data_IF_268142456070
#
_entry.id   IF_268142456070
#
_cell.length_a   1.000
_cell.length_b   1.000
_cell.length_c   1.000
_cell.angle_alpha   90.00
_cell.angle_beta   90.00
_cell.angle_gamma   90.00
#
_symmetry.space_group_name_H-M   'P 1'
#
loop_
_entity.id
_entity.type
_entity.pdbx_description
1 polymer ?
#
# COMPACT_ATOMS: atom_id res chain seq x y z
N UNK A 1 -23.04 -13.21 -4.29
CA UNK A 1 -22.98 -12.63 -5.38
C UNK A 1 -24.08 -12.48 -6.36
N UNK A 2 -24.50 -11.52 -7.44
CA UNK A 2 -25.21 -11.32 -8.16
C UNK A 2 -24.46 -12.11 -9.76
N UNK A 3 -25.96 -11.89 -10.31
CA UNK A 3 -25.50 -12.84 -11.92
C UNK A 3 -24.46 -11.34 -12.19
N UNK A 4 -23.70 -12.14 -13.49
CA UNK A 4 -22.55 -11.41 -14.04
C UNK A 4 -23.12 -10.34 -15.08
N UNK A 5 -22.65 -9.09 -14.70
CA UNK A 5 -23.83 -7.46 -15.82
C UNK A 5 -22.83 -8.10 -16.99
N UNK A 6 -23.80 -8.24 -18.10
CA UNK A 6 -23.85 -7.94 -19.59
C UNK A 6 -23.52 -6.83 -20.31
N UNK A 7 -24.38 -5.90 -19.50
CA UNK A 7 -25.10 -4.80 -20.14
C UNK A 7 -25.37 -3.98 -18.77
N UNK A 8 -24.56 -2.96 -19.12
CA UNK A 8 -25.45 -1.49 -17.43
C UNK A 8 -25.10 -0.39 -18.42
N UNK A 9 -25.64 0.99 -17.44
CA UNK A 9 -25.72 2.40 -17.72
C UNK A 9 -25.24 3.42 -16.96
N UNK A 10 -23.77 3.91 -17.71
CA UNK A 10 -22.93 4.83 -17.01
C UNK A 10 -23.27 6.13 -17.45
N UNK A 11 -23.61 7.61 -16.69
CA UNK A 11 -23.73 8.67 -17.50
C UNK A 11 -24.07 8.90 -18.58
N UNK A 12 -25.79 7.85 -18.48
CA UNK A 12 -26.89 7.54 -19.34
C UNK A 12 -26.60 7.26 -20.98
N UNK A 13 -24.92 6.18 -20.46
CA UNK A 13 -24.97 5.55 -21.80
C UNK A 13 -24.30 4.25 -21.83
N UNK A 14 -24.87 3.49 -22.14
CA UNK A 14 -25.01 1.99 -22.06
C UNK A 14 -23.53 1.49 -22.03
N UNK A 15 -23.01 0.50 -21.57
CA UNK A 15 -21.60 -0.33 -21.82
C UNK A 15 -21.91 -1.58 -21.76
N UNK A 16 -21.30 -2.23 -22.16
CA UNK A 16 -20.40 -3.75 -21.81
C UNK A 16 -19.31 -3.78 -20.92
N UNK A 17 -18.96 -4.64 -19.99
CA UNK A 17 -17.98 -4.56 -19.60
C UNK A 17 -16.73 -4.22 -20.52
N UNK A 18 -16.39 -4.98 -21.76
CA UNK A 18 -15.55 -4.79 -22.48
C UNK A 18 -15.31 -3.27 -22.92
N UNK A 19 -16.90 -2.88 -22.84
CA UNK A 19 -16.79 -1.63 -23.85
C UNK A 19 -16.64 -0.31 -22.63
N UNK A 20 -16.84 -0.22 -21.82
CA UNK A 20 -16.64 0.21 -20.18
C UNK A 20 -15.07 0.49 -19.96
N UNK A 21 -14.30 -0.95 -20.16
CA UNK A 21 -13.00 -0.64 -19.93
C UNK A 21 -11.97 -0.37 -21.11
N UNK A 22 -12.65 -0.19 -22.23
CA UNK A 22 -12.60 0.65 -23.64
C UNK A 22 -12.20 2.24 -23.26
N UNK A 23 -13.45 2.51 -23.29
CA UNK A 23 -14.03 3.48 -22.52
C UNK A 23 -12.81 4.36 -21.82
N UNK A 24 -12.19 3.93 -20.65
CA UNK A 24 -11.75 3.83 -19.46
C UNK A 24 -10.12 4.15 -19.75
N UNK A 25 -9.81 3.68 -20.47
CA UNK A 25 -8.63 4.03 -21.97
C UNK A 25 -7.31 2.95 -20.52
N UNK A 26 -7.94 2.33 -19.87
CA UNK A 26 -7.22 1.74 -18.81
C UNK A 26 -6.06 0.39 -19.37
N UNK A 27 -4.85 0.52 -19.68
CA UNK A 27 -4.07 -0.20 -20.19
C UNK A 27 -3.06 -1.32 -18.60
N UNK A 28 -3.27 -2.41 -18.44
CA UNK A 28 -2.94 -3.06 -17.75
C UNK A 28 -1.40 -3.20 -17.62
N UNK A 29 -0.77 -3.45 -18.64
CA UNK A 29 0.60 -3.32 -19.16
C UNK A 29 1.49 -2.49 -18.99
N UNK A 30 0.90 -1.21 -18.20
CA UNK A 30 1.38 -0.05 -17.65
C UNK A 30 1.69 -0.30 -16.27
N UNK A 31 1.26 -1.24 -15.12
CA UNK A 31 1.19 -1.21 -14.13
C UNK A 31 2.48 -2.40 -13.67
N UNK A 32 3.01 -2.34 -12.94
CA UNK A 32 3.81 -3.45 -12.03
C UNK A 32 3.79 -3.46 -10.53
N UNK A 33 3.57 -4.63 -9.67
CA UNK A 33 3.92 -5.24 -8.63
C UNK A 33 4.98 -5.08 -8.32
N UNK A 34 5.63 -4.35 -7.16
CA UNK A 34 6.85 -4.09 -6.67
C UNK A 34 6.99 -4.43 -5.01
N UNK A 35 7.65 -4.65 -4.24
CA UNK A 35 7.70 -5.35 -3.07
C UNK A 35 9.65 -5.36 -2.74
N UNK A 36 9.74 -5.63 -1.57
CA UNK A 36 10.84 -5.95 -0.84
C UNK A 36 11.05 -6.91 0.40
N UNK A 37 11.04 -8.23 -0.39
CA UNK A 37 12.32 -9.13 0.91
C UNK A 37 13.12 -9.45 0.57
N UNK A 38 14.09 -10.10 1.49
CA UNK A 38 15.49 -10.40 1.65
C UNK A 38 16.13 -11.66 1.03
N UNK A 39 14.99 -12.77 1.12
CA UNK A 39 15.03 -14.44 0.80
C UNK A 39 15.01 -14.74 -0.18
N UNK A 40 14.99 -13.50 -1.47
CA UNK A 40 14.68 -13.66 -2.90
C UNK A 40 15.64 -12.62 -3.71
N UNK A 41 16.51 -12.93 -4.45
CA UNK A 41 17.29 -11.33 -5.04
C UNK A 41 16.93 -10.55 -5.14
N UNK A 42 16.91 -9.17 -5.13
CA UNK A 42 16.82 -7.79 -5.95
C UNK A 42 17.00 -7.63 -7.41
N UNK A 43 15.85 -6.90 -7.43
CA UNK A 43 16.34 -6.68 -9.03
C UNK A 43 15.79 -7.51 -10.00
N UNK A 44 15.20 -8.61 -9.28
CA UNK A 44 14.23 -10.19 -10.11
C UNK A 44 12.89 -9.52 -10.09
N UNK A 45 12.31 -10.48 -10.82
CA UNK A 45 10.98 -10.60 -10.53
C UNK A 45 10.41 -12.27 -10.07
N UNK A 46 9.61 -12.99 -9.02
CA UNK A 46 9.01 -13.88 -8.59
C UNK A 46 7.92 -14.12 -8.09
N UNK A 47 7.35 -15.18 -8.07
CA UNK A 47 5.91 -15.18 -7.55
C UNK A 47 6.05 -15.56 -6.15
N UNK A 48 5.16 -14.29 -4.97
CA UNK A 48 5.39 -14.29 -3.60
C UNK A 48 3.73 -15.09 -3.44
N UNK A 49 4.25 -15.89 -2.90
CA UNK A 49 3.05 -16.92 -2.15
C UNK A 49 1.95 -16.75 -1.43
N UNK A 50 1.52 -15.86 -1.18
CA UNK A 50 0.37 -15.44 -0.35
C UNK A 50 -1.20 -15.18 -0.98
N UNK A 51 -1.62 -15.63 0.05
CA UNK A 51 -3.36 -15.61 -0.89
C UNK A 51 -3.96 -14.77 -1.31
N UNK A 52 -3.32 -13.59 -1.20
CA UNK A 52 -3.69 -12.53 -2.81
C UNK A 52 -2.83 -12.75 -3.96
N UNK A 53 -2.14 -13.26 -3.78
CA UNK A 53 -1.70 -13.79 -5.12
C UNK A 53 -2.17 -15.28 -5.89
N UNK A 54 -3.17 -15.59 -5.77
CA UNK A 54 -3.89 -16.56 -6.08
C UNK A 54 -3.69 -17.23 -7.97
N UNK A 55 -3.51 -15.81 -8.33
CA UNK A 55 -3.08 -15.80 -9.61
C UNK A 55 -2.22 -16.63 -10.08
N UNK A 56 -1.21 -16.49 -9.61
CA UNK A 56 0.60 -16.69 -9.04
C UNK A 56 1.38 -15.53 -10.04
N UNK A 57 0.92 -13.81 -9.54
CA UNK A 57 1.57 -12.74 -10.04
C UNK A 57 3.28 -12.97 -10.18
N UNK A 58 3.49 -11.93 -11.35
CA UNK A 58 4.80 -12.24 -10.61
C UNK A 58 4.74 -10.50 -9.80
N UNK A 59 5.86 -10.57 -8.98
CA UNK A 59 6.57 -9.06 -8.01
C UNK A 59 7.80 -9.14 -8.43
N UNK A 60 8.26 -7.64 -8.33
CA UNK A 60 9.07 -7.06 -8.70
C UNK A 60 9.89 -6.61 -7.48
N UNK A 61 11.05 -7.33 -6.97
CA UNK A 61 11.65 -7.36 -5.39
C UNK A 61 12.84 -6.20 -5.36
N UNK A 62 12.98 -5.66 -4.67
CA UNK A 62 14.24 -4.48 -4.12
C UNK A 62 14.04 -4.04 -2.83
N UNK A 63 15.21 -3.45 -2.66
CA UNK A 63 15.64 -3.09 -1.43
C UNK A 63 14.63 -2.11 -1.20
N UNK A 64 14.60 -2.22 0.55
CA UNK A 64 13.29 -1.26 1.28
C UNK A 64 13.29 -0.29 1.06
N UNK A 65 14.47 0.83 1.16
CA UNK A 65 14.44 1.73 0.74
C UNK A 65 14.12 2.33 -0.73
N UNK A 66 14.64 1.96 -1.42
CA UNK A 66 13.72 2.31 -3.31
C UNK A 66 12.35 1.54 -3.14
N UNK A 67 12.04 0.61 -2.75
CA UNK A 67 10.36 0.35 -2.42
C UNK A 67 9.75 1.57 -2.03
N UNK A 68 10.49 2.26 -1.09
CA UNK A 68 9.75 3.52 -0.60
C UNK A 68 9.76 4.48 -1.71
N UNK A 69 11.42 4.42 -1.84
CA UNK A 69 11.23 5.68 -2.68
C UNK A 69 10.41 5.66 -4.07
N UNK A 70 10.04 4.81 -4.67
CA UNK A 70 9.31 4.44 -5.69
C UNK A 70 7.62 4.73 -4.93
N UNK A 71 7.33 4.22 -3.94
CA UNK A 71 5.96 4.93 -3.37
C UNK A 71 5.83 6.70 -3.08
N UNK A 72 7.41 7.34 -2.97
CA UNK A 72 7.15 8.34 -2.43
C UNK A 72 7.42 9.53 -3.94
N UNK A 73 7.91 8.54 -5.26
CA UNK A 73 8.13 9.50 -6.66
C UNK A 73 6.70 9.55 -7.29
N UNK A 74 6.16 7.81 -6.94
CA UNK A 74 4.73 8.07 -7.97
C UNK A 74 4.12 9.20 -7.26
N UNK A 75 4.15 9.43 -5.42
CA UNK A 75 3.18 10.73 -5.10
C UNK A 75 3.49 11.96 -5.56
N UNK A 76 4.79 12.15 -5.78
CA UNK A 76 5.32 13.18 -6.14
C UNK A 76 5.19 13.29 -7.41
N UNK A 77 4.74 12.83 -8.36
CA UNK A 77 4.30 13.15 -9.88
C UNK A 77 2.69 12.88 -10.42
N UNK A 78 2.06 13.12 -9.32
CA UNK A 78 1.08 13.18 -9.10
C UNK A 78 0.22 11.63 -9.37
N UNK A 79 0.92 10.78 -9.69
CA UNK A 79 0.22 9.20 -9.58
C UNK A 79 -0.39 8.39 -7.95
N UNK A 80 -1.72 7.55 -7.97
CA UNK A 80 -1.11 7.07 -6.48
C UNK A 80 -1.27 5.82 -7.01
N UNK A 81 -1.18 4.76 -5.74
CA UNK A 81 -0.32 3.30 -5.37
C UNK A 81 -1.16 2.55 -4.49
N UNK A 82 -2.03 1.70 -4.96
CA UNK A 82 -2.24 0.21 -4.70
C UNK A 82 -1.78 -0.11 -3.73
N UNK A 83 -2.29 -0.54 -2.17
CA UNK A 83 -1.38 -1.25 -0.99
C UNK A 83 -2.04 -2.31 -0.84
N UNK A 84 -0.72 -3.58 -0.84
CA UNK A 84 -1.20 -4.26 -0.18
C UNK A 84 -0.31 -4.48 1.35
N UNK A 85 -1.22 -4.46 2.30
CA UNK A 85 -0.66 -3.97 3.51
C UNK A 85 -1.22 -5.05 4.95
N UNK A 86 -0.21 -5.54 5.69
CA UNK A 86 -1.00 -6.47 7.21
C UNK A 86 -1.56 -4.77 7.89
N UNK A 87 -2.72 -4.85 8.58
CA UNK A 87 -3.39 -3.86 9.36
C UNK A 87 -3.98 -4.48 10.59
N UNK A 88 -3.41 -5.74 10.49
CA UNK A 88 -3.83 -6.65 11.87
C UNK A 88 -3.15 -5.87 13.49
N UNK A 89 -1.89 -4.96 13.66
CA UNK A 89 -1.31 -4.20 14.55
C UNK A 89 -2.74 -3.41 15.46
N UNK A 90 -2.35 -3.41 17.18
CA UNK A 90 -3.46 -2.80 17.64
C UNK A 90 -2.74 -1.30 17.27
N UNK A 91 -2.08 -0.96 16.58
CA UNK A 91 -1.97 0.30 16.46
C UNK A 91 -2.45 1.08 14.65
N UNK A 92 -2.94 0.30 14.37
CA UNK A 92 -3.75 0.34 13.59
C UNK A 92 -4.95 1.02 13.33
N UNK A 93 -5.28 1.88 13.60
CA UNK A 93 -6.60 2.37 14.16
C UNK A 93 -7.58 3.54 12.80
N UNK A 94 -8.46 3.02 12.88
CA UNK A 94 -9.36 3.15 11.95
C UNK A 94 -10.32 4.86 12.66
N UNK A 95 -10.38 4.43 14.12
CA UNK A 95 -11.11 5.42 15.16
C UNK A 95 -10.10 6.56 15.37
N UNK A 96 -8.76 6.68 15.10
CA UNK A 96 -7.76 7.85 15.51
C UNK A 96 -7.48 8.07 13.84
N UNK A 97 -8.15 7.44 12.72
CA UNK A 97 -7.24 7.96 11.30
C UNK A 97 -5.31 7.48 11.33
N UNK A 98 -5.19 6.76 12.24
CA UNK A 98 -4.02 6.51 12.44
C UNK A 98 -3.11 5.16 11.90
N UNK A 99 -2.01 4.73 11.76
CA UNK A 99 -1.18 3.43 11.28
C UNK A 99 0.29 3.71 11.90
N UNK A 100 0.65 3.45 13.05
CA UNK A 100 1.93 3.52 13.31
C UNK A 100 2.42 2.41 14.09
N UNK A 101 4.43 2.07 14.60
CA UNK A 101 4.97 1.62 14.66
C UNK A 101 5.62 1.98 15.98
N UNK A 102 5.48 1.93 17.38
CA UNK A 102 6.09 2.12 18.47
C UNK A 102 7.48 1.37 18.69
N UNK A 103 8.36 2.44 19.32
CA UNK A 103 9.71 1.64 19.33
C UNK A 103 9.81 1.38 21.30
N UNK A 104 8.83 1.51 21.56
CA UNK A 104 8.68 0.94 23.01
C UNK A 104 7.19 0.49 22.95
N UNK A 105 7.23 -0.95 23.70
CA UNK A 105 5.59 -1.52 23.42
C UNK A 105 4.73 -0.60 25.09
N UNK A 106 5.46 0.15 25.66
CA UNK A 106 4.69 1.45 27.02
C UNK A 106 4.50 2.10 25.83
N UNK A 107 4.79 2.57 24.97
CA UNK A 107 4.24 3.96 23.94
C UNK A 107 3.07 3.32 23.14
N UNK A 108 2.19 2.30 23.04
CA UNK A 108 0.88 1.38 22.01
C UNK A 108 -0.21 2.26 22.45
N UNK A 109 -0.17 2.54 23.49
CA UNK A 109 -1.56 2.87 23.97
C UNK A 109 -1.53 4.93 23.49
N UNK A 110 -0.35 5.44 23.79
CA UNK A 110 -0.28 6.87 23.82
C UNK A 110 0.07 7.79 22.60
N UNK A 111 0.70 6.63 21.31
CA UNK A 111 0.95 6.82 20.25
C UNK A 111 0.11 7.35 19.14
N UNK A 112 -1.31 6.32 19.46
CA UNK A 112 -2.55 7.12 18.69
C UNK A 112 -3.02 8.46 19.08
N UNK A 113 -2.75 9.06 19.61
CA UNK A 113 -2.97 10.56 20.31
C UNK A 113 -1.80 11.62 20.64
N UNK A 114 -0.74 10.94 20.65
CA UNK A 114 0.88 11.79 20.66
C UNK A 114 1.73 11.11 19.73
N UNK A 115 2.41 12.15 18.93
CA UNK A 115 3.89 11.65 18.77
C UNK A 115 4.97 11.20 18.97
N UNK A 116 5.34 9.96 19.26
CA UNK A 116 6.48 9.33 19.93
C UNK A 116 7.39 8.78 18.93
N UNK A 117 8.28 8.48 19.53
CA UNK A 117 9.48 7.64 18.66
C UNK A 117 8.88 6.47 17.96
N UNK A 118 8.61 6.11 16.56
CA UNK A 118 8.74 5.21 15.91
C UNK A 118 10.18 4.28 15.85
N UNK A 119 9.68 2.60 16.01
CA UNK A 119 10.61 1.58 15.59
C UNK A 119 11.80 1.45 13.49
N UNK A 120 12.60 1.83 14.09
CA UNK A 120 13.56 1.88 13.14
C UNK A 120 13.48 0.48 12.40
N UNK A 121 12.50 0.25 11.08
CA UNK A 121 12.57 -1.19 10.39
C UNK A 121 13.64 -1.18 9.18
N UNK A 122 14.35 -2.41 9.64
CA UNK A 122 15.29 -2.94 8.90
C UNK A 122 15.04 -3.70 8.17
N UNK A 123 15.51 -3.88 6.74
CA UNK A 123 14.90 -5.26 5.69
C UNK A 123 15.17 -6.54 6.45
N UNK A 124 15.98 -6.24 7.25
CA UNK A 124 16.33 -7.87 7.97
C UNK A 124 14.66 -8.14 8.82
N UNK A 125 15.00 -7.44 9.75
CA UNK A 125 13.82 -7.28 11.17
C UNK A 125 12.53 -7.56 9.88
N UNK A 126 11.94 -6.40 8.81
CA UNK A 126 10.59 -6.65 8.18
C UNK A 126 10.54 -8.36 7.31
N UNK A 127 11.88 -8.83 7.53
CA UNK A 127 11.93 -10.48 6.53
C UNK A 127 11.57 -11.33 7.36
N UNK A 128 12.17 -10.80 8.48
CA UNK A 128 11.76 -12.16 10.02
C UNK A 128 10.32 -11.93 10.36
N UNK A 129 9.45 -10.44 10.57
CA UNK A 129 8.39 -10.37 10.52
C UNK A 129 7.47 -11.22 9.77
N UNK A 130 7.96 -11.19 8.60
CA UNK A 130 7.10 -11.84 7.46
C UNK A 130 6.75 -13.50 7.66
N UNK A 131 8.42 -14.26 7.87
CA UNK A 131 8.21 -15.38 8.11
C UNK A 131 8.05 -15.68 9.28
N UNK A 132 7.80 -14.90 10.61
CA UNK A 132 7.19 -15.51 11.76
C UNK A 132 5.61 -15.47 11.46
N UNK A 133 5.21 -14.53 10.44
CA UNK A 133 3.52 -14.63 10.57
C UNK A 133 3.59 -13.31 11.49
N UNK A 134 4.33 -12.39 11.72
CA UNK A 134 3.78 -11.33 12.31
C UNK A 134 3.23 -9.99 11.43
N UNK A 135 3.63 -10.37 10.11
CA UNK A 135 3.12 -9.50 9.19
C UNK A 135 2.37 -10.30 8.06
N UNK A 136 1.08 -10.10 7.94
CA UNK A 136 0.53 -10.99 7.04
C UNK A 136 -0.49 -10.06 6.01
N UNK A 137 -0.55 -11.00 5.16
CA UNK A 137 -1.25 -10.66 3.25
C UNK A 137 -3.01 -9.84 3.70
N UNK A 138 -3.32 -9.28 4.38
CA UNK A 138 -4.49 -9.03 5.05
C UNK A 138 -5.59 -8.12 4.48
N UNK A 139 -5.29 -7.00 3.80
CA UNK A 139 -6.07 -5.82 2.92
C UNK A 139 -5.55 -5.15 2.10
N UNK A 140 -6.32 -4.83 1.12
CA UNK A 140 -6.02 -3.92 0.29
C UNK A 140 -6.68 -2.66 0.57
N UNK A 141 -5.49 -1.56 -0.21
CA UNK A 141 -6.17 -0.15 0.14
C UNK A 141 -5.44 1.06 -0.54
N UNK A 142 -5.43 1.94 -0.88
CA UNK A 142 -5.00 3.03 -1.32
C UNK A 142 -4.17 4.28 -1.14
N UNK A 143 -3.03 4.61 -1.20
CA UNK A 143 -2.23 5.33 -0.76
C UNK A 143 -2.73 6.73 -2.09
N UNK A 144 -3.09 7.78 -1.61
CA UNK A 144 -3.66 8.85 -2.66
C UNK A 144 -2.31 10.02 -1.95
N UNK A 145 -1.54 10.12 -0.81
CA UNK A 145 -0.95 11.21 -1.10
C UNK A 145 0.13 11.01 0.71
N UNK A 146 0.31 12.63 0.58
CA UNK A 146 1.77 12.20 1.75
C UNK A 146 1.57 13.34 2.25
N UNK A 147 1.61 13.64 3.76
CA UNK A 147 1.56 14.52 4.70
C UNK A 147 2.82 15.02 6.25
N UNK A 148 3.04 15.56 6.68
CA UNK A 148 4.01 15.98 7.57
C UNK A 148 3.41 16.18 8.85
N UNK A 149 3.37 15.34 9.86
CA UNK A 149 3.08 15.95 11.05
C UNK A 149 3.85 17.35 11.35
N UNK A 150 3.38 17.80 12.93
CA UNK A 150 4.25 18.89 13.54
C UNK A 150 5.30 18.46 14.07
N UNK A 151 6.32 17.25 13.97
CA UNK A 151 7.63 17.33 14.07
C UNK A 151 8.44 17.01 12.71
N UNK A 152 7.51 16.98 11.86
CA UNK A 152 8.58 16.84 10.13
C UNK A 152 7.94 15.34 9.98
N UNK A 153 7.65 14.28 10.91
CA UNK A 153 7.88 13.50 10.45
C UNK A 153 6.74 12.70 9.31
N UNK A 154 6.96 12.00 7.89
CA UNK A 154 6.02 11.79 6.79
C UNK A 154 4.97 10.52 7.44
N UNK A 155 3.75 10.94 7.31
CA UNK A 155 2.75 9.83 6.91
C UNK A 155 2.00 9.98 5.44
N UNK A 156 1.77 8.56 4.58
CA UNK A 156 1.34 8.26 3.58
C UNK A 156 -0.34 8.64 4.26
N UNK A 157 -1.23 9.28 3.40
CA UNK A 157 -2.51 9.11 3.36
C UNK A 157 -3.22 8.47 2.60
N UNK A 158 -3.94 7.02 3.48
CA UNK A 158 -4.41 5.96 2.97
C UNK A 158 -5.84 6.12 2.90
N UNK A 159 -6.59 5.56 1.60
CA UNK A 159 -8.31 5.60 1.42
C UNK A 159 -8.02 4.36 1.85
N UNK A 160 -8.98 3.97 2.76
CA UNK A 160 -10.04 2.65 3.44
C UNK A 160 -10.91 2.60 2.65
N UNK A 161 -11.29 1.30 2.72
CA UNK A 161 -12.72 0.48 2.16
C UNK A 161 -13.90 0.99 3.33
N UNK A 162 -14.06 1.26 4.74
CA UNK A 162 -14.46 1.18 5.09
C UNK A 162 -15.40 2.27 5.05
N UNK A 163 -15.47 3.08 4.63
CA UNK A 163 -16.97 4.53 4.08
C UNK A 163 -16.00 5.48 4.68
N UNK A 164 -16.61 6.57 4.66
CA UNK A 164 -16.27 7.94 4.62
C UNK A 164 -17.43 8.39 6.03
N UNK A 165 -18.58 7.63 6.74
CA UNK A 165 -19.22 8.10 7.21
C UNK A 165 -18.54 7.81 8.77
N UNK A 166 -18.89 9.06 9.62
CA UNK A 166 -18.24 8.78 11.10
C UNK A 166 -19.41 8.04 12.08
N UNK A 167 -19.16 6.62 11.41
CA UNK A 167 -19.54 5.61 12.27
C UNK A 167 -17.96 5.13 13.29
N UNK A 168 -18.44 4.63 14.36
CA UNK A 168 -18.30 4.31 15.63
C UNK A 168 -16.40 3.60 15.51
N UNK A 169 -15.85 3.71 14.23
CA UNK A 169 -14.57 3.22 13.87
C UNK A 169 -13.74 3.74 12.99
N UNK A 170 -14.24 4.93 12.35
CA UNK A 170 -14.01 5.48 11.54
C UNK A 170 -13.88 7.02 11.44
N UNK A 171 -12.65 7.76 11.23
CA UNK A 171 -12.36 9.10 11.19
C UNK A 171 -11.61 9.25 9.83
N UNK A 172 -11.19 10.78 9.81
CA UNK A 172 -10.72 11.68 8.70
C UNK A 172 -11.37 11.09 7.55
N UNK A 173 -12.77 11.37 7.46
CA UNK A 173 -13.42 10.83 5.89
C UNK A 173 -13.12 9.56 5.64
N UNK A 174 -12.86 8.07 6.63
CA UNK A 174 -12.60 7.22 6.00
C UNK A 174 -10.69 6.73 5.69
N UNK A 175 -10.14 8.17 5.48
CA UNK A 175 -8.51 8.15 5.45
C UNK A 175 -8.01 7.67 6.93
N UNK A 176 -6.59 6.85 6.77
CA UNK A 176 -5.57 6.37 7.63
C UNK A 176 -4.75 6.87 7.22
N UNK A 177 -3.93 7.04 8.17
CA UNK A 177 -2.54 7.98 8.05
C UNK A 177 -1.54 7.10 8.12
N UNK A 178 -0.86 6.21 7.35
CA UNK A 178 0.14 5.73 7.82
C UNK A 178 1.53 6.14 7.84
N UNK A 179 2.38 6.48 9.16
CA UNK A 179 3.76 6.33 9.17
C UNK A 179 4.81 5.62 8.16
N UNK A 180 5.96 6.48 7.95
CA UNK A 180 6.96 5.79 6.80
C UNK A 180 7.10 4.66 7.88
N UNK A 181 7.26 4.33 8.90
CA UNK A 181 8.05 3.23 9.54
C UNK A 181 6.78 1.60 9.39
N UNK A 182 5.47 2.46 9.50
CA UNK A 182 4.66 1.37 9.67
C UNK A 182 4.20 0.28 7.65
N UNK A 183 4.30 1.08 6.96
CA UNK A 183 4.12 1.15 5.18
C UNK A 183 5.86 0.13 5.42
N UNK A 184 7.02 0.52 6.06
CA UNK A 184 8.52 -0.09 5.67
C UNK A 184 8.15 -1.25 6.11
N UNK A 185 7.34 -1.80 7.20
CA UNK A 185 7.49 -3.19 8.26
C UNK A 185 6.08 -4.32 7.66
N UNK A 186 4.98 -3.31 7.37
CA UNK A 186 3.78 -4.05 7.21
C UNK A 186 2.81 -3.84 5.65
N UNK A 187 3.43 -3.39 4.76
CA UNK A 187 3.36 -3.26 3.47
C UNK A 187 4.22 -4.48 2.46
N UNK A 188 2.91 -5.26 2.08
CA UNK A 188 3.22 -6.70 1.71
C UNK A 188 3.93 -6.28 0.31
N UNK A 189 3.23 -5.40 -0.77
CA UNK A 189 3.32 -4.99 -2.00
C UNK A 189 2.83 -3.66 -2.27
N UNK A 190 3.06 -3.30 -3.52
CA UNK A 190 2.13 -2.00 -4.13
C UNK A 190 2.34 -2.15 -5.70
N UNK A 191 1.27 -2.05 -6.11
CA UNK A 191 0.69 -1.86 -7.41
C UNK A 191 1.28 -0.17 -8.27
N UNK A 192 1.42 -0.24 -9.05
CA UNK A 192 2.67 1.16 -9.25
C UNK A 192 2.43 1.17 -11.11
N UNK A 193 1.82 2.34 -11.74
CA UNK A 193 2.11 2.59 -12.61
C UNK A 193 3.64 3.02 -13.30
N UNK A 194 3.82 1.94 -13.79
CA UNK A 194 5.61 2.04 -14.59
C UNK A 194 6.30 3.49 -14.81
N UNK A 195 5.48 4.05 -15.52
CA UNK A 195 5.96 5.85 -15.47
C UNK A 195 6.08 6.99 -14.26
N UNK A 196 5.34 6.63 -12.86
CA UNK A 196 5.58 6.47 -11.52
C UNK A 196 6.53 6.39 -11.20
N UNK A 197 7.46 5.74 -11.79
CA UNK A 197 8.56 4.81 -11.20
C UNK A 197 9.58 5.50 -10.89
N UNK A 198 10.89 5.53 -10.08
CA UNK A 198 12.11 6.20 -9.46
C UNK A 198 12.70 5.70 -10.76
N UNK A 199 13.76 6.95 -11.66
CA UNK A 199 14.98 6.65 -12.51
C UNK A 199 15.40 5.10 -12.86
N UNK A 200 16.40 5.03 -11.34
CA UNK A 200 16.55 3.74 -11.08
C UNK A 200 16.31 2.59 -11.42
N UNK A 201 14.79 2.49 -10.72
CA UNK A 201 13.58 1.18 -10.70
C UNK A 201 13.66 1.04 -12.36
N UNK A 202 13.14 2.15 -13.20
CA UNK A 202 12.69 1.74 -14.43
C UNK A 202 13.78 1.66 -15.07
N UNK A 203 14.84 2.12 -15.05
CA UNK A 203 16.29 1.27 -15.71
C UNK A 203 16.26 -0.61 -15.64
N UNK A 204 16.04 -0.45 -14.53
CA UNK A 204 16.43 -1.96 -13.93
C UNK A 204 15.13 -2.97 -14.27
N UNK A 205 14.37 -2.52 -14.51
CA UNK A 205 12.72 -3.19 -15.15
C UNK A 205 12.95 -3.20 -16.88
N UNK A 206 13.95 -2.24 -17.12
CA UNK A 206 13.94 -2.31 -18.83
C UNK A 206 12.74 -1.73 -19.19
N UNK A 207 12.08 -0.17 -18.55
CA UNK A 207 11.03 0.62 -18.72
C UNK A 207 11.32 1.92 -18.94
#
# INVERSE_FOLDING_TARGET
MGKDVTEFTYEGKKYTPQSFLEMTKLNLNDYVTITSFTHVPFYKSFILDIPDNFSYGNFYNMPLDEFVQNIDNALDNGYTVALDADVSESTFSGKNGVAVIPASAEDKKTILSEIKPELKVTPEFRQQEFENFNTTDDHLMHIVGKVKDQKGNFYYKVKNSWGSESGQNVSNGGFVYMSVPYVRLKAISVLVNKKALAPKTKKSLGV
#
